data_IF_900136891352
#
_entry.id   IF_900136891352
#
_cell.length_a   1.000
_cell.length_b   1.000
_cell.length_c   1.000
_cell.angle_alpha   90.00
_cell.angle_beta   90.00
_cell.angle_gamma   90.00
#
_symmetry.space_group_name_H-M   'P 1'
#
loop_
_entity.id
_entity.type
_entity.pdbx_description
1 polymer ?
#
# COMPACT_ATOMS: atom_id res chain seq x y z
N UNK A 1 11.26 -8.81 -5.93
CA UNK A 1 10.41 -7.35 -5.64
C UNK A 1 9.35 -7.03 -6.80
N UNK A 2 8.29 -5.95 -6.31
CA UNK A 2 7.54 -6.03 -7.57
C UNK A 2 7.42 -4.62 -8.26
N UNK A 3 7.79 -4.80 -9.56
CA UNK A 3 8.26 -3.65 -10.46
C UNK A 3 7.66 -2.60 -10.53
N UNK A 4 6.34 -2.56 -9.92
CA UNK A 4 5.55 -0.99 -9.52
C UNK A 4 6.34 -0.52 -8.06
N UNK A 5 6.71 -0.93 -7.46
CA UNK A 5 7.35 -0.71 -6.60
C UNK A 5 8.80 -0.77 -5.99
N UNK A 6 9.69 0.06 -6.43
CA UNK A 6 10.93 -0.33 -6.58
C UNK A 6 11.43 -0.67 -5.87
N UNK A 7 11.24 -1.07 -4.24
CA UNK A 7 12.34 -1.51 -3.42
C UNK A 7 13.54 -1.89 -3.92
N UNK A 8 14.47 -1.80 -3.35
CA UNK A 8 15.91 -2.61 -3.50
C UNK A 8 16.37 -3.33 -2.32
N UNK A 9 17.10 -4.12 -2.21
CA UNK A 9 17.84 -4.92 -0.98
C UNK A 9 19.44 -3.90 -0.73
N UNK A 10 19.76 -4.05 0.00
CA UNK A 10 21.11 -3.25 -0.06
C UNK A 10 21.92 -4.30 0.46
N UNK A 11 23.28 -4.03 0.75
CA UNK A 11 24.35 -4.56 0.73
C UNK A 11 24.11 -5.43 2.47
N UNK A 12 23.27 -4.41 3.27
CA UNK A 12 23.38 -5.09 4.66
C UNK A 12 21.89 -5.86 4.53
N UNK A 13 22.00 -7.51 5.39
CA UNK A 13 21.29 -8.07 5.54
C UNK A 13 19.53 -7.46 6.80
N UNK A 14 18.19 -7.18 5.88
CA UNK A 14 17.25 -6.65 6.14
C UNK A 14 16.95 -5.20 5.70
N UNK A 15 18.28 -4.85 5.18
CA UNK A 15 17.85 -3.28 4.97
C UNK A 15 17.67 -2.89 3.38
N UNK A 16 16.66 -1.95 3.25
CA UNK A 16 15.86 -2.08 1.61
C UNK A 16 16.10 0.07 1.41
N UNK A 17 16.77 -0.20 0.05
CA UNK A 17 15.89 1.50 -0.71
C UNK A 17 14.75 1.55 -1.13
N UNK A 18 14.19 2.50 -0.97
CA UNK A 18 13.19 2.95 -2.16
C UNK A 18 13.37 4.71 -2.34
N UNK A 19 13.41 4.75 -3.58
CA UNK A 19 13.05 6.49 -3.69
C UNK A 19 11.98 6.67 -4.22
N UNK A 20 10.87 7.56 -3.86
CA UNK A 20 9.92 7.68 -3.67
C UNK A 20 9.44 8.27 -5.51
N UNK A 21 8.74 7.78 -6.12
CA UNK A 21 8.62 8.31 -7.84
C UNK A 21 7.33 9.24 -7.87
N UNK A 22 7.08 9.96 -8.39
CA UNK A 22 5.87 10.76 -8.81
C UNK A 22 5.04 10.17 -9.36
N UNK A 23 5.04 9.38 -9.88
CA UNK A 23 3.46 8.36 -10.35
C UNK A 23 2.85 7.40 -9.01
N UNK A 24 3.34 7.22 -8.10
CA UNK A 24 3.26 6.67 -6.78
C UNK A 24 2.75 7.73 -5.12
N UNK A 25 2.72 9.10 -6.00
CA UNK A 25 2.57 9.89 -5.06
C UNK A 25 1.05 10.43 -5.25
N UNK A 26 0.24 10.85 -4.52
CA UNK A 26 -1.13 11.75 -4.44
C UNK A 26 -1.49 12.92 -4.02
N UNK A 27 -2.19 14.17 -3.73
CA UNK A 27 -2.34 14.88 -3.30
C UNK A 27 -2.36 16.25 -4.41
N UNK A 28 -2.58 17.94 -4.06
CA UNK A 28 -1.82 18.71 -4.88
C UNK A 28 -1.21 19.00 -5.40
N UNK A 29 -1.03 19.33 -6.83
CA UNK A 29 0.34 19.08 -7.78
C UNK A 29 1.35 20.03 -6.99
N UNK A 30 1.48 21.29 -6.09
CA UNK A 30 2.30 21.83 -5.62
C UNK A 30 2.82 21.13 -4.38
N UNK A 31 1.61 20.12 -3.91
CA UNK A 31 2.33 19.61 -2.13
C UNK A 31 1.94 17.84 -2.56
N UNK A 32 2.56 17.04 -3.58
CA UNK A 32 2.60 15.83 -3.75
C UNK A 32 3.40 14.95 -2.44
N UNK A 33 2.51 13.72 -1.96
CA UNK A 33 3.02 13.18 -1.22
C UNK A 33 2.69 11.60 -1.71
N UNK A 34 3.95 10.27 -1.06
CA UNK A 34 3.36 9.55 -1.12
C UNK A 34 1.79 8.84 -1.15
N UNK A 35 1.58 8.20 -1.93
CA UNK A 35 0.34 7.54 -1.29
C UNK A 35 0.52 6.25 -0.26
N UNK A 36 -0.13 6.49 0.73
CA UNK A 36 -0.42 5.57 1.86
C UNK A 36 0.11 4.02 1.67
N UNK A 37 -0.86 3.75 0.61
CA UNK A 37 -0.88 2.40 0.44
C UNK A 37 0.55 1.96 -0.54
N UNK A 38 1.31 2.99 -0.98
CA UNK A 38 2.23 2.43 -1.53
C UNK A 38 3.33 2.17 -0.25
N UNK A 39 3.53 3.24 0.82
CA UNK A 39 4.23 3.21 2.15
C UNK A 39 4.12 1.82 2.45
N UNK A 40 3.07 0.85 2.46
CA UNK A 40 2.67 -0.47 3.15
C UNK A 40 3.33 -1.09 2.67
N UNK A 41 2.66 -1.09 1.38
CA UNK A 41 2.99 -2.11 0.19
C UNK A 41 4.53 -2.12 -0.06
N UNK A 42 5.44 -1.12 -0.07
CA UNK A 42 7.42 -1.35 0.16
C UNK A 42 7.30 -2.05 1.25
N UNK A 43 7.45 -1.77 2.35
CA UNK A 43 7.59 -2.24 3.69
C UNK A 43 6.70 -4.19 3.61
N UNK A 44 5.84 -4.53 2.52
CA UNK A 44 5.55 -5.66 3.00
C UNK A 44 6.48 -6.21 2.05
N UNK A 45 6.56 -5.55 0.79
CA UNK A 45 7.70 -6.28 -0.24
C UNK A 45 8.74 -6.78 0.51
N UNK A 46 9.31 -5.80 0.86
CA UNK A 46 10.67 -5.67 1.63
C UNK A 46 10.90 -6.92 2.83
N UNK A 47 9.86 -6.93 3.47
CA UNK A 47 9.80 -8.07 4.99
C UNK A 47 9.34 -9.64 4.15
N UNK A 48 9.00 -9.65 3.08
CA UNK A 48 8.40 -11.01 2.40
C UNK A 48 9.52 -11.51 1.16
N UNK A 49 10.20 -10.04 0.47
CA UNK A 49 11.63 -10.68 -0.06
C UNK A 49 12.69 -11.06 1.64
N UNK A 50 12.35 -10.54 2.27
CA UNK A 50 13.20 -10.45 3.40
C UNK A 50 13.04 -12.34 4.22
N UNK A 51 12.16 -12.43 4.16
CA UNK A 51 11.38 -13.92 5.15
C UNK A 51 11.46 -15.03 4.05
N UNK A 52 10.97 -14.42 2.70
CA UNK A 52 10.70 -15.77 1.78
C UNK A 52 9.23 -16.22 2.01
N UNK A 53 8.10 -15.43 2.89
CA UNK A 53 7.34 -15.74 3.60
C UNK A 53 6.00 -15.11 3.00
N UNK A 54 4.81 -15.70 2.90
CA UNK A 54 3.68 -14.09 2.34
C UNK A 54 3.11 -13.67 3.59
N UNK A 55 2.69 -12.26 3.65
CA UNK A 55 2.11 -11.97 4.87
C UNK A 55 0.64 -12.65 4.65
N UNK A 56 0.09 -12.53 6.35
CA UNK A 56 -1.14 -13.28 6.31
C UNK A 56 -2.06 -12.22 7.06
N UNK A 57 -1.04 -11.03 7.48
CA UNK A 57 -1.74 -9.88 8.28
C UNK A 57 -0.69 -8.91 8.41
N UNK A 58 -1.55 -7.51 8.21
CA UNK A 58 -0.21 -6.32 8.75
C UNK A 58 -1.00 -5.11 9.22
N UNK A 59 -0.05 -4.47 9.81
CA UNK A 59 -1.12 -2.83 10.60
C UNK A 59 0.12 -2.03 10.45
N UNK A 60 0.00 -0.73 10.12
CA UNK A 60 0.66 0.63 9.76
C UNK A 60 0.13 1.18 10.65
N UNK A 61 1.32 2.23 10.95
CA UNK A 61 0.99 3.60 11.37
C UNK A 61 1.95 4.42 10.55
N UNK A 62 0.96 5.41 10.02
CA UNK A 62 1.77 6.31 9.84
C UNK A 62 2.42 7.75 10.31
N UNK A 63 3.24 8.04 10.41
CA UNK A 63 4.01 8.84 11.45
C UNK A 63 4.51 9.98 10.64
N UNK A 64 4.51 10.44 9.68
CA UNK A 64 4.53 11.09 8.83
C UNK A 64 4.83 10.90 7.24
N UNK A 65 5.05 12.08 6.06
CA UNK A 65 4.75 11.78 4.67
C UNK A 65 6.04 12.09 4.23
N UNK A 66 6.19 11.29 3.12
CA UNK A 66 7.64 11.64 2.32
C UNK A 66 7.20 12.35 0.99
N UNK A 67 7.84 12.92 0.29
CA UNK A 67 7.68 14.03 -0.58
C UNK A 67 8.15 13.13 -2.13
N UNK A 68 7.75 13.59 -3.47
CA UNK A 68 8.41 12.73 -4.54
C UNK A 68 10.15 12.76 -4.53
N UNK A 69 10.79 11.98 -5.47
CA UNK A 69 12.52 11.78 -5.24
C UNK A 69 12.96 11.99 -3.65
N UNK A 70 12.15 11.70 -2.03
CA UNK A 70 12.57 11.34 -0.93
C UNK A 70 13.37 9.96 -0.93
N UNK A 71 14.82 9.57 -0.79
CA UNK A 71 15.05 8.27 -0.41
C UNK A 71 14.40 8.29 0.80
N UNK A 72 13.99 6.61 0.80
CA UNK A 72 13.48 5.96 1.81
C UNK A 72 14.53 4.29 2.47
N UNK A 73 14.60 4.34 3.73
CA UNK A 73 15.63 3.38 3.82
C UNK A 73 14.40 2.85 4.70
N UNK A 74 14.67 1.55 4.51
CA UNK A 74 13.74 0.34 5.30
C UNK A 74 14.54 -0.43 5.94
N UNK A 75 13.95 -0.72 7.05
CA UNK A 75 14.61 -1.69 8.09
C UNK A 75 13.73 -3.05 8.70
N UNK A 76 14.16 -4.18 8.08
CA UNK A 76 13.37 -5.64 8.18
C UNK A 76 13.67 -5.88 9.71
N UNK A 77 13.18 -5.88 10.72
CA UNK A 77 12.91 -6.53 12.07
C UNK A 77 12.22 -7.61 12.25
N UNK A 78 12.82 -8.76 12.61
CA UNK A 78 11.94 -10.44 12.40
C UNK A 78 12.64 -11.22 13.93
N UNK A 79 11.67 -10.44 14.97
CA UNK A 79 12.29 -11.16 16.51
C UNK A 79 11.81 -12.19 16.47
N UNK A 80 10.65 -12.90 15.43
CA UNK A 80 10.04 -14.91 16.50
C UNK A 80 10.06 -15.12 14.49
N UNK A 81 10.51 -16.16 14.48
CA UNK A 81 10.27 -17.38 13.47
C UNK A 81 9.89 -18.36 13.73
N UNK A 82 8.92 -19.00 13.68
CA UNK A 82 8.23 -20.74 14.20
C UNK A 82 8.22 -20.93 12.67
N UNK A 83 7.54 -22.50 12.68
CA UNK A 83 7.90 -23.48 12.06
C UNK A 83 6.63 -23.34 11.11
N UNK A 84 5.23 -22.42 11.59
CA UNK A 84 4.22 -22.06 10.34
C UNK A 84 4.31 -20.59 9.86
N UNK A 85 4.72 -19.45 11.20
CA UNK A 85 4.69 -18.20 10.75
C UNK A 85 5.65 -17.64 11.65
N UNK A 86 6.05 -16.42 11.03
CA UNK A 86 7.34 -15.64 11.78
C UNK A 86 6.49 -14.14 11.82
N UNK A 87 6.79 -13.29 12.64
CA UNK A 87 6.26 -12.09 13.68
C UNK A 87 7.56 -11.02 12.82
N UNK A 88 7.01 -10.02 12.50
CA UNK A 88 8.16 -8.95 11.84
C UNK A 88 7.86 -7.54 11.85
N UNK A 89 8.77 -6.42 11.90
CA UNK A 89 8.13 -5.04 12.19
C UNK A 89 9.45 -4.39 11.15
N UNK A 90 8.84 -3.39 10.47
CA UNK A 90 9.43 -2.74 9.17
C UNK A 90 9.52 -1.12 9.49
N UNK A 91 10.39 -0.73 9.59
CA UNK A 91 10.56 0.59 9.98
C UNK A 91 11.01 1.40 9.14
N UNK A 92 10.44 2.48 8.44
CA UNK A 92 11.00 2.96 7.20
C UNK A 92 10.70 4.50 7.39
N UNK A 93 12.23 4.85 7.16
CA UNK A 93 12.82 6.30 7.77
C UNK A 93 13.13 7.19 6.60
N UNK A 94 13.16 8.53 6.20
CA UNK A 94 13.73 9.40 5.50
C UNK A 94 14.66 10.22 6.46
N UNK A 95 16.18 9.91 5.89
CA UNK A 95 16.99 10.31 7.24
C UNK A 95 16.64 9.91 8.56
N UNK A 96 16.34 10.70 9.25
CA UNK A 96 16.59 10.63 10.91
C UNK A 96 14.98 10.66 11.18
N UNK A 97 14.21 11.12 10.48
CA UNK A 97 12.96 11.01 10.70
C UNK A 97 11.88 9.77 10.45
N UNK A 98 11.16 8.94 10.90
CA UNK A 98 10.34 7.57 11.00
C UNK A 98 9.11 8.46 10.03
N UNK A 99 8.79 7.96 9.06
CA UNK A 99 7.72 7.76 7.52
C UNK A 99 6.70 7.20 8.30
N UNK A 100 6.80 5.57 8.13
CA UNK A 100 5.81 4.61 8.81
C UNK A 100 6.30 3.30 9.09
N UNK A 101 5.85 3.04 10.54
CA UNK A 101 6.28 1.55 10.95
C UNK A 101 4.76 0.52 10.67
N UNK A 102 5.36 -0.71 10.10
CA UNK A 102 4.87 -1.60 9.71
C UNK A 102 4.95 -2.81 10.61
N UNK A 103 3.85 -3.47 11.16
CA UNK A 103 4.03 -5.27 11.98
C UNK A 103 3.12 -6.03 11.09
N UNK A 104 3.54 -6.90 11.05
CA UNK A 104 3.13 -8.06 9.93
C UNK A 104 3.59 -9.48 10.66
N UNK A 105 2.19 -10.04 10.74
CA UNK A 105 2.72 -12.03 10.49
C UNK A 105 3.10 -12.36 9.32
N UNK A 106 3.86 -13.16 8.75
CA UNK A 106 4.15 -14.04 7.65
C UNK A 106 4.09 -15.34 7.78
N UNK A 107 3.67 -15.65 6.60
CA UNK A 107 3.81 -17.46 6.31
C UNK A 107 2.67 -18.20 6.23
N UNK A 108 2.19 -19.17 6.28
CA UNK A 108 1.58 -20.25 5.90
C UNK A 108 1.19 -21.83 6.58
N UNK A 109 -0.10 -22.31 6.47
CA UNK A 109 -0.41 -23.16 7.21
C UNK A 109 -1.44 -24.38 6.01
N UNK A 110 -0.86 -25.03 5.42
CA UNK A 110 -0.97 -25.78 4.31
C UNK A 110 -2.57 -26.42 4.64
N UNK A 111 -2.61 -26.74 5.72
CA UNK A 111 -4.28 -27.70 6.09
C UNK A 111 -4.70 -26.88 7.34
N UNK A 112 -5.19 -25.38 6.97
CA UNK A 112 -5.41 -24.53 7.98
C UNK A 112 -7.21 -24.81 7.57
N UNK A 113 -8.39 -24.74 7.65
CA UNK A 113 -9.88 -24.84 7.40
C UNK A 113 -9.94 -23.04 6.57
N UNK A 114 -10.46 -23.47 5.50
CA UNK A 114 -11.10 -22.73 4.56
C UNK A 114 -12.12 -22.31 4.50
N UNK A 115 -12.93 -20.62 4.87
CA UNK A 115 -14.20 -20.62 5.28
C UNK A 115 -14.25 -18.84 4.48
N UNK A 116 -15.54 -18.77 3.70
CA UNK A 116 -16.05 -17.49 3.64
C UNK A 116 -17.31 -17.41 4.08
N UNK A 117 -17.20 -16.27 5.07
CA UNK A 117 -18.41 -15.91 5.44
C UNK A 117 -18.82 -14.40 4.45
N UNK A 118 -18.20 -13.83 4.20
CA UNK A 118 -18.75 -12.34 3.50
C UNK A 118 -19.02 -12.97 2.24
N UNK A 119 -20.32 -12.27 1.34
CA UNK A 119 -20.66 -12.62 0.02
C UNK A 119 -20.79 -11.19 -0.30
N UNK A 120 -19.83 -11.43 -1.79
CA UNK A 120 -19.43 -10.15 -2.65
C UNK A 120 -20.97 -9.95 -2.80
N UNK A 121 -21.27 -8.13 -2.50
CA UNK A 121 -22.46 -7.79 -2.99
C UNK A 121 -22.71 -7.56 -4.39
N UNK A 122 -24.00 -7.96 -4.92
CA UNK A 122 -24.45 -8.23 -6.54
C UNK A 122 -24.00 -6.43 -7.01
N UNK A 123 -22.62 -6.36 -7.84
CA UNK A 123 -22.49 -5.05 -8.82
C UNK A 123 -22.42 -5.43 -10.23
N UNK A 124 -22.45 -4.22 -10.73
CA UNK A 124 -22.24 -4.62 -12.26
C UNK A 124 -20.50 -4.86 -12.67
N UNK A 125 -20.51 -5.01 -13.73
CA UNK A 125 -18.96 -5.05 -14.27
C UNK A 125 -18.41 -3.62 -14.47
N UNK A 126 -17.41 -3.39 -14.55
CA UNK A 126 -16.62 -2.54 -14.50
C UNK A 126 -16.45 -1.71 -15.83
N UNK A 127 -16.86 -2.40 -16.96
CA UNK A 127 -16.99 -1.94 -18.48
C UNK A 127 -18.88 -1.29 -18.09
N UNK A 128 -19.57 -1.50 -17.53
CA UNK A 128 -20.92 -1.22 -17.61
C UNK A 128 -21.19 -0.54 -16.29
N UNK A 129 -19.98 0.28 -15.70
CA UNK A 129 -20.44 1.29 -14.23
C UNK A 129 -19.51 2.59 -15.17
N UNK A 130 -20.03 3.53 -15.06
CA UNK A 130 -19.50 4.96 -15.24
C UNK A 130 -18.39 5.39 -14.63
N UNK A 131 -17.46 6.22 -15.46
CA UNK A 131 -16.63 6.62 -14.57
C UNK A 131 -16.67 7.84 -14.13
N UNK A 132 -15.38 7.60 -13.08
CA UNK A 132 -15.44 8.58 -11.49
C UNK A 132 -15.03 9.79 -12.15
N UNK A 133 -16.06 10.51 -12.30
CA UNK A 133 -15.57 12.24 -12.25
C UNK A 133 -14.97 13.04 -11.52
N UNK A 134 -13.63 13.40 -11.51
CA UNK A 134 -13.14 14.30 -10.76
C UNK A 134 -13.11 15.66 -10.72
N UNK A 135 -13.52 16.48 -9.82
CA UNK A 135 -13.45 17.44 -10.02
C UNK A 135 -12.71 18.79 -9.36
N UNK A 136 -11.73 18.10 -8.65
CA UNK A 136 -10.60 19.27 -8.69
C UNK A 136 -9.05 19.31 -9.61
N UNK A 137 -8.16 19.52 -9.71
CA UNK A 137 -7.03 20.04 -10.23
C UNK A 137 -6.42 18.67 -9.64
N UNK A 138 -5.88 17.84 -10.53
CA UNK A 138 -4.82 16.80 -10.45
C UNK A 138 -3.76 16.75 -10.95
N UNK A 139 -2.76 16.33 -10.77
CA UNK A 139 -1.23 15.81 -11.10
C UNK A 139 -1.45 14.64 -12.39
N UNK A 140 -1.59 15.13 -13.61
CA UNK A 140 -1.60 14.05 -14.75
C UNK A 140 -0.38 12.36 -13.92
N UNK A 141 0.46 12.96 -13.54
CA UNK A 141 1.41 11.68 -13.47
C UNK A 141 1.30 11.24 -11.95
N UNK A 142 0.34 11.59 -11.41
CA UNK A 142 0.17 11.00 -9.80
C UNK A 142 -0.49 9.59 -9.89
N UNK A 143 -0.63 9.09 -8.30
CA UNK A 143 -0.88 7.42 -8.22
C UNK A 143 -2.29 7.48 -9.18
N UNK A 144 -3.13 8.48 -8.78
CA UNK A 144 -4.64 8.56 -9.35
C UNK A 144 -5.14 8.23 -10.61
N UNK A 145 -3.76 8.47 -11.77
CA UNK A 145 -3.52 8.47 -13.09
C UNK A 145 -3.43 6.52 -13.15
N UNK A 146 -2.85 6.07 -12.45
CA UNK A 146 -2.74 4.78 -12.66
C UNK A 146 -3.59 3.60 -12.77
N UNK A 147 -5.41 4.37 -12.19
CA UNK A 147 -6.54 3.86 -11.52
C UNK A 147 -7.53 4.09 -12.91
N UNK A 148 -8.04 3.08 -13.57
CA UNK A 148 -9.76 3.03 -13.95
C UNK A 148 -10.30 2.72 -13.11
N UNK A 149 -11.30 4.14 -12.62
CA UNK A 149 -11.89 4.31 -10.97
C UNK A 149 -13.32 4.11 -11.89
N UNK A 150 -14.26 3.16 -11.60
CA UNK A 150 -15.61 3.01 -12.03
C UNK A 150 -16.64 3.21 -10.66
N UNK A 151 -17.70 3.66 -11.05
CA UNK A 151 -18.87 3.85 -9.64
C UNK A 151 -19.99 2.82 -9.89
N UNK A 152 -19.74 1.82 -9.17
CA UNK A 152 -21.17 0.68 -9.53
C UNK A 152 -22.45 1.13 -8.61
N UNK A 153 -22.04 1.75 -7.51
CA UNK A 153 -22.78 2.05 -6.26
C UNK A 153 -22.57 3.48 -5.51
N UNK A 154 -24.06 4.28 -5.20
CA UNK A 154 -23.25 5.76 -4.66
C UNK A 154 -23.03 6.70 -5.55
N UNK A 155 -22.63 7.63 -4.43
CA UNK A 155 -22.01 8.92 -5.50
C UNK A 155 -21.09 9.39 -4.61
N UNK A 156 -19.90 9.91 -5.02
CA UNK A 156 -18.61 10.64 -4.98
C UNK A 156 -18.63 12.09 -4.66
N UNK A 157 -18.83 12.86 -3.66
CA UNK A 157 -18.90 13.87 -3.50
C UNK A 157 -19.57 14.90 -2.33
N UNK A 158 -20.02 16.23 -2.38
CA UNK A 158 -20.77 16.78 -1.41
C UNK A 158 -22.77 16.44 -1.82
N UNK A 159 -22.89 15.68 -3.24
CA UNK A 159 -24.30 15.15 -3.39
C UNK A 159 -24.69 13.70 -2.26
N UNK A 160 -24.16 13.89 -0.91
CA UNK A 160 -24.54 12.81 -0.25
C UNK A 160 -25.85 13.03 0.19
N UNK A 161 -26.84 12.98 -0.76
CA UNK A 161 -28.07 12.95 -0.28
C UNK A 161 -29.34 12.07 -0.62
N UNK A 162 -28.87 12.07 -1.89
CA UNK A 162 -29.79 11.16 -3.28
C UNK A 162 -29.31 9.79 -3.33
N UNK A 163 -29.75 8.96 -2.08
CA UNK A 163 -29.91 7.04 -2.95
C UNK A 163 -30.18 7.49 -3.89
N UNK A 164 -29.48 6.39 -5.47
CA UNK A 164 -30.38 6.05 -6.20
C UNK A 164 -31.51 5.27 -6.03
N UNK A 165 -32.41 5.91 -7.05
CA UNK A 165 -33.97 4.73 -7.17
C UNK A 165 -33.70 3.44 -7.12
#
# INVERSE_FOLDING_TARGET
LHPFIPVEPTDSPGHYRFTVPKNLCVGPPDRLFMFGGVGLASALSAVEHFTGRPTVWAAAQYLSYARPGTELDLEVIVPVTGKYNSQARVITRAGDQEIITVNAALGSRPDSPHHQWAVMPAVPPPEDCPEMTIRWQRDPDDMNSQWDRRVASGSFGRDRGKAPP
#
